data_IF_494342360868
#
_entry.id   IF_494342360868
#
_cell.length_a   1.000
_cell.length_b   1.000
_cell.length_c   1.000
_cell.angle_alpha   90.00
_cell.angle_beta   90.00
_cell.angle_gamma   90.00
#
_symmetry.space_group_name_H-M   'P 1'
#
loop_
_entity.id
_entity.type
_entity.pdbx_description
1 polymer ?
#
# COMPACT_ATOMS: atom_id res chain seq x y z
N UNK A 1 -84.41 12.02 -28.33
CA UNK A 1 -83.13 11.96 -28.75
C UNK A 1 -82.09 12.91 -27.87
N UNK A 2 -82.51 14.12 -27.24
CA UNK A 2 -81.47 14.37 -26.39
C UNK A 2 -81.24 13.89 -25.36
N UNK A 3 -81.69 12.92 -24.06
CA UNK A 3 -81.27 12.59 -22.84
C UNK A 3 -80.33 11.12 -23.17
N UNK A 4 -80.30 10.40 -24.16
CA UNK A 4 -79.61 9.24 -24.77
C UNK A 4 -77.84 9.77 -25.10
N UNK A 5 -78.28 11.37 -26.00
CA UNK A 5 -76.97 12.32 -26.12
C UNK A 5 -75.88 12.55 -25.39
N UNK A 6 -76.85 13.01 -24.06
CA UNK A 6 -76.35 13.93 -22.97
C UNK A 6 -75.82 12.53 -21.82
N UNK A 7 -76.62 11.75 -21.66
CA UNK A 7 -76.05 10.27 -20.92
C UNK A 7 -74.91 9.39 -21.50
N UNK A 8 -74.88 9.47 -22.45
CA UNK A 8 -73.62 9.16 -23.34
C UNK A 8 -72.57 9.97 -23.36
N UNK A 9 -72.33 11.28 -23.59
CA UNK A 9 -71.62 12.34 -23.43
C UNK A 9 -71.37 12.26 -21.98
N UNK A 10 -72.19 12.31 -20.62
CA UNK A 10 -71.43 11.80 -19.34
C UNK A 10 -70.56 11.03 -19.11
N UNK A 11 -71.14 9.67 -19.38
CA UNK A 11 -70.47 8.54 -19.78
C UNK A 11 -69.17 8.00 -20.11
N UNK A 12 -69.03 8.97 -21.39
CA UNK A 12 -67.60 9.73 -22.40
C UNK A 12 -66.70 10.32 -20.90
N UNK A 13 -66.95 11.12 -20.57
CA UNK A 13 -66.51 12.32 -19.97
C UNK A 13 -66.15 12.01 -18.72
N UNK A 14 -67.02 11.00 -17.69
CA UNK A 14 -66.60 9.85 -16.52
C UNK A 14 -65.09 9.01 -17.20
N UNK A 15 -65.36 8.42 -17.96
CA UNK A 15 -64.20 7.39 -18.65
C UNK A 15 -62.97 8.74 -19.06
N UNK A 16 -62.92 9.91 -19.73
CA UNK A 16 -61.67 10.42 -20.02
C UNK A 16 -61.11 10.82 -18.81
N UNK A 17 -61.76 11.44 -17.75
CA UNK A 17 -61.68 11.57 -16.25
C UNK A 17 -60.81 10.51 -15.82
N UNK A 18 -61.52 9.61 -15.58
CA UNK A 18 -60.67 8.46 -15.08
C UNK A 18 -58.91 7.83 -15.74
N UNK A 19 -59.21 7.87 -17.19
CA UNK A 19 -57.83 7.76 -17.68
C UNK A 19 -56.72 8.88 -17.74
N UNK A 20 -57.61 10.21 -17.22
CA UNK A 20 -56.78 11.20 -16.96
C UNK A 20 -56.01 11.25 -15.50
N UNK A 21 -56.63 11.08 -14.83
CA UNK A 21 -56.19 10.40 -13.60
C UNK A 21 -55.06 9.37 -13.44
N UNK A 22 -55.46 8.31 -14.40
CA UNK A 22 -54.25 7.22 -14.24
C UNK A 22 -53.08 7.78 -15.09
N UNK A 23 -53.12 8.15 -16.15
CA UNK A 23 -51.96 8.80 -16.87
C UNK A 23 -50.60 9.69 -15.97
N UNK A 24 -52.02 10.64 -14.76
CA UNK A 24 -51.28 11.42 -13.96
C UNK A 24 -50.49 10.93 -13.10
N UNK A 25 -51.07 9.54 -12.51
CA UNK A 25 -50.84 9.05 -11.26
C UNK A 25 -49.34 8.46 -11.82
N UNK A 26 -49.21 7.76 -12.80
CA UNK A 26 -48.52 6.88 -13.50
C UNK A 26 -46.97 8.13 -14.27
N UNK A 27 -47.80 9.15 -13.97
CA UNK A 27 -46.35 10.25 -14.36
C UNK A 27 -45.59 10.70 -13.22
N UNK A 28 -46.65 10.55 -11.98
CA UNK A 28 -45.99 11.25 -10.67
C UNK A 28 -44.99 9.98 -10.01
N UNK A 29 -45.95 8.72 -10.42
CA UNK A 29 -45.00 7.70 -9.75
C UNK A 29 -44.05 7.61 -10.76
N UNK A 30 -43.87 7.66 -11.91
CA UNK A 30 -42.49 7.75 -12.65
C UNK A 30 -41.45 8.71 -12.40
N UNK A 31 -42.17 9.66 -12.51
CA UNK A 31 -41.15 11.22 -12.01
C UNK A 31 -40.15 10.52 -10.96
N UNK A 32 -41.23 10.56 -9.55
CA UNK A 32 -40.81 9.80 -8.12
C UNK A 32 -39.46 9.00 -8.43
N UNK A 33 -40.41 7.57 -9.09
CA UNK A 33 -38.99 6.66 -9.02
C UNK A 33 -37.90 6.91 -9.76
N UNK A 34 -38.12 8.17 -10.98
CA UNK A 34 -36.33 8.32 -11.48
C UNK A 34 -35.69 9.01 -10.50
N UNK A 35 -36.43 10.36 -9.87
CA UNK A 35 -35.53 11.13 -9.12
C UNK A 35 -35.29 10.17 -8.18
N UNK A 36 -35.89 9.57 -7.46
CA UNK A 36 -35.33 8.56 -6.22
C UNK A 36 -34.42 7.61 -6.87
N UNK A 37 -33.97 7.02 -8.17
CA UNK A 37 -32.79 5.85 -8.65
C UNK A 37 -32.08 6.93 -8.82
N UNK A 38 -32.09 7.97 -9.46
CA UNK A 38 -31.15 9.13 -9.50
C UNK A 38 -30.41 9.63 -8.08
N UNK A 39 -30.95 9.82 -7.11
CA UNK A 39 -30.47 9.76 -5.94
C UNK A 39 -30.26 9.01 -5.28
N UNK A 40 -30.45 7.61 -5.78
CA UNK A 40 -29.94 6.49 -4.71
C UNK A 40 -28.63 5.98 -5.71
N UNK A 41 -28.23 6.27 -7.05
CA UNK A 41 -27.25 6.47 -7.70
C UNK A 41 -25.94 7.44 -7.31
N UNK A 42 -26.85 8.30 -7.60
CA UNK A 42 -25.39 9.44 -6.77
C UNK A 42 -25.19 9.56 -5.55
N UNK A 43 -26.10 9.06 -4.42
CA UNK A 43 -25.64 8.99 -3.01
C UNK A 43 -24.85 7.72 -3.09
N UNK A 44 -24.71 6.55 -3.49
CA UNK A 44 -24.23 5.94 -4.09
C UNK A 44 -22.50 6.04 -4.41
N UNK A 45 -22.40 6.75 -5.37
CA UNK A 45 -21.21 7.39 -5.88
C UNK A 45 -20.12 8.26 -5.18
N UNK A 46 -20.86 9.10 -4.41
CA UNK A 46 -20.43 9.75 -3.48
C UNK A 46 -20.15 9.63 -2.67
N UNK A 47 -20.55 8.04 -1.97
CA UNK A 47 -19.90 7.84 -0.69
C UNK A 47 -18.71 6.62 -1.41
N UNK A 48 -18.84 6.03 -2.19
CA UNK A 48 -18.03 4.98 -2.87
C UNK A 48 -16.27 6.50 -3.22
N UNK A 49 -16.82 7.85 -3.66
CA UNK A 49 -15.49 8.52 -3.90
C UNK A 49 -14.82 8.70 -2.72
N UNK A 50 -16.07 9.23 -1.65
CA UNK A 50 -15.31 9.26 -0.51
C UNK A 50 -14.83 7.92 0.68
N UNK A 51 -14.85 6.73 -0.19
CA UNK A 51 -14.26 5.91 0.66
C UNK A 51 -12.69 5.56 -0.45
N UNK A 52 -13.03 6.14 -1.04
CA UNK A 52 -11.93 5.77 -2.65
C UNK A 52 -10.89 6.83 -1.71
N UNK A 53 -11.40 8.20 -1.85
CA UNK A 53 -10.25 9.36 -1.07
C UNK A 53 -9.80 8.91 0.28
N UNK A 54 -10.45 8.47 1.11
CA UNK A 54 -10.00 8.13 2.63
C UNK A 54 -9.22 6.92 2.19
N UNK A 55 -9.36 5.64 1.35
CA UNK A 55 -8.11 4.96 1.12
C UNK A 55 -7.09 5.40 0.96
N UNK A 56 -7.30 6.36 -0.31
CA UNK A 56 -5.79 6.96 -0.45
C UNK A 56 -5.12 7.51 0.00
N UNK A 57 -5.93 8.77 0.87
CA UNK A 57 -5.02 9.83 2.19
C UNK A 57 -4.31 8.32 3.16
N UNK A 58 -4.98 7.71 3.47
CA UNK A 58 -4.37 5.96 4.16
C UNK A 58 -2.94 5.58 3.93
N UNK A 59 -3.12 5.74 2.40
CA UNK A 59 -1.63 4.78 1.23
C UNK A 59 -0.61 6.22 1.73
N UNK A 60 -0.91 7.23 1.16
CA UNK A 60 -0.04 8.23 0.86
C UNK A 60 0.53 8.61 2.28
N UNK A 61 -0.51 8.88 3.60
CA UNK A 61 0.35 8.49 4.83
C UNK A 61 1.08 7.39 4.71
N UNK A 62 1.02 6.51 4.56
CA UNK A 62 1.70 5.30 5.04
C UNK A 62 2.95 5.18 4.75
N UNK A 63 2.78 5.58 2.69
CA UNK A 63 4.11 5.30 1.52
C UNK A 63 5.04 6.63 2.44
N UNK A 64 4.66 7.96 2.81
CA UNK A 64 5.58 8.66 3.83
C UNK A 64 6.14 8.57 5.17
N UNK A 65 5.01 7.69 5.84
CA UNK A 65 5.84 7.17 7.33
C UNK A 65 6.94 6.43 6.66
N UNK A 66 6.82 5.42 5.76
CA UNK A 66 8.00 4.47 5.82
C UNK A 66 9.15 5.13 4.93
N UNK A 67 8.68 6.42 3.95
CA UNK A 67 10.19 6.76 3.51
C UNK A 67 11.11 7.61 4.47
N UNK A 68 10.28 7.91 5.16
CA UNK A 68 10.62 9.37 6.71
C UNK A 68 11.47 7.77 7.47
N UNK A 69 10.97 6.78 7.66
CA UNK A 69 11.57 5.06 8.40
C UNK A 69 12.97 5.18 7.96
N UNK A 70 12.94 4.92 6.72
CA UNK A 70 13.86 4.70 5.34
C UNK A 70 14.77 5.79 5.78
N UNK A 71 14.39 7.16 5.38
CA UNK A 71 15.38 8.14 5.93
C UNK A 71 15.86 8.12 6.94
N UNK A 72 15.46 8.10 8.51
CA UNK A 72 15.63 7.65 9.47
C UNK A 72 17.03 6.99 9.67
N UNK A 73 16.50 5.74 9.13
CA UNK A 73 17.35 4.46 9.26
C UNK A 73 18.83 4.81 8.16
N UNK A 74 18.51 5.76 7.43
CA UNK A 74 19.80 6.04 6.21
C UNK A 74 21.22 6.89 6.84
N UNK A 75 19.68 7.82 8.23
CA UNK A 75 20.89 9.20 8.72
C UNK A 75 22.09 8.47 9.82
N UNK A 76 21.23 7.16 10.28
CA UNK A 76 21.79 6.51 11.41
C UNK A 76 23.18 5.69 10.72
N UNK A 77 23.30 5.44 9.61
CA UNK A 77 24.54 5.22 8.80
C UNK A 77 25.38 6.55 8.26
N UNK A 78 24.87 7.72 8.19
CA UNK A 78 25.51 8.81 7.89
C UNK A 78 26.24 9.34 8.67
N UNK A 79 25.56 9.27 9.74
CA UNK A 79 26.00 9.70 11.14
C UNK A 79 26.95 9.34 11.92
N UNK A 80 27.27 8.57 12.30
CA UNK A 80 28.26 7.54 12.76
C UNK A 80 29.54 6.74 12.06
N UNK A 81 30.31 6.68 13.07
CA UNK A 81 31.32 5.60 12.64
C UNK A 81 30.59 4.56 12.44
N UNK A 82 31.38 3.30 11.97
CA UNK A 82 30.97 1.95 11.55
C UNK A 82 30.09 1.70 12.42
N UNK A 83 28.68 1.47 11.85
CA UNK A 83 27.42 1.10 12.92
C UNK A 83 27.45 -0.81 12.91
N UNK A 84 27.85 -0.59 14.09
CA UNK A 84 27.79 -2.64 14.42
C UNK A 84 26.56 -3.10 14.21
N UNK A 85 26.54 -4.57 14.04
CA UNK A 85 24.96 -5.16 14.23
C UNK A 85 24.70 -5.16 15.12
N UNK A 86 25.06 -5.02 16.54
CA UNK A 86 23.97 -4.60 17.54
C UNK A 86 23.36 -3.54 17.66
N UNK A 87 24.35 -2.18 17.60
CA UNK A 87 23.21 -0.90 17.26
C UNK A 87 22.40 -1.47 16.63
N UNK A 88 22.52 -1.66 15.56
CA UNK A 88 21.32 -1.45 14.34
C UNK A 88 20.36 -2.42 14.63
N UNK A 89 20.60 -3.39 15.56
CA UNK A 89 19.78 -4.25 16.51
C UNK A 89 19.04 -3.59 17.47
N UNK A 90 19.15 -2.33 17.98
CA UNK A 90 18.64 -1.92 19.24
C UNK A 90 17.97 -0.45 18.58
N UNK A 91 18.66 -0.28 17.66
CA UNK A 91 17.51 1.25 16.69
C UNK A 91 16.50 0.69 16.28
N UNK A 92 16.79 -0.58 15.72
CA UNK A 92 15.09 -1.30 15.20
C UNK A 92 14.39 -1.72 16.05
N UNK A 93 14.93 -2.14 16.98
CA UNK A 93 14.27 -2.49 18.05
C UNK A 93 13.10 -1.31 18.76
N UNK A 94 13.49 -0.44 19.16
CA UNK A 94 13.43 0.96 19.33
C UNK A 94 11.94 1.80 18.56
N UNK A 95 12.20 1.21 17.09
CA UNK A 95 10.92 1.83 16.29
C UNK A 95 9.89 1.01 16.50
N UNK A 96 9.69 -0.14 17.11
CA UNK A 96 8.67 -0.88 17.46
C UNK A 96 7.55 -1.11 16.24
N UNK A 97 8.29 -1.29 15.08
CA UNK A 97 7.94 -1.64 14.24
C UNK A 97 6.17 -2.61 13.87
N UNK A 98 6.37 -3.37 14.77
CA UNK A 98 4.85 -3.86 14.52
C UNK A 98 3.52 -3.03 14.86
N UNK A 99 3.82 -1.84 16.13
CA UNK A 99 3.34 -1.01 16.20
C UNK A 99 2.72 0.37 15.38
N UNK A 100 4.24 1.15 14.97
CA UNK A 100 4.37 2.16 14.10
C UNK A 100 4.72 2.11 13.02
N UNK A 101 4.56 0.63 11.96
CA UNK A 101 4.95 0.65 10.61
C UNK A 101 4.24 -0.59 10.30
N UNK A 102 2.75 -0.53 10.80
CA UNK A 102 2.03 -2.23 10.47
C UNK A 102 2.42 -2.27 9.20
N UNK A 103 3.05 -3.52 8.29
CA UNK A 103 3.55 -3.65 7.16
C UNK A 103 4.98 -3.89 6.38
N UNK A 104 5.58 -3.44 7.59
CA UNK A 104 6.84 -3.42 7.28
C UNK A 104 7.43 -4.47 8.32
N UNK A 105 7.75 -5.68 7.51
CA UNK A 105 8.41 -7.11 8.19
C UNK A 105 10.01 -6.41 8.69
N UNK A 106 10.59 -6.54 7.88
CA UNK A 106 12.04 -6.44 8.15
C UNK A 106 12.59 -4.57 7.69
N UNK A 107 13.72 -4.31 8.16
CA UNK A 107 14.29 -3.01 8.20
C UNK A 107 15.92 -3.87 7.26
N UNK A 108 16.72 -3.51 6.21
CA UNK A 108 18.06 -4.08 5.83
C UNK A 108 18.73 -3.23 5.86
N UNK A 109 20.28 -3.25 6.09
CA UNK A 109 21.03 -2.81 5.41
C UNK A 109 22.48 -3.29 4.43
N UNK A 110 22.64 -2.46 3.24
CA UNK A 110 23.47 -3.52 2.37
C UNK A 110 24.44 -2.49 2.49
N UNK A 111 26.03 -3.09 2.25
CA UNK A 111 26.97 -1.96 2.32
C UNK A 111 27.59 -2.31 0.97
N UNK A 112 27.65 -1.54 0.44
CA UNK A 112 28.73 -1.09 -0.70
C UNK A 112 30.39 -0.92 -0.69
N UNK A 113 31.05 -1.89 -1.31
CA UNK A 113 32.68 -2.29 -1.09
C UNK A 113 33.13 -2.14 -2.34
N UNK A 114 34.58 -2.37 -2.89
CA UNK A 114 35.21 -2.96 -3.74
C UNK A 114 35.47 -4.09 -3.82
N UNK A 115 36.08 -4.81 -4.79
CA UNK A 115 37.03 -6.33 -4.72
C UNK A 115 38.23 -5.81 -3.43
N UNK A 116 38.52 -5.22 -3.46
CA UNK A 116 39.96 -4.90 -2.44
C UNK A 116 39.59 -5.03 -1.12
N UNK A 117 38.55 -4.29 -0.93
CA UNK A 117 38.13 -3.87 0.63
C UNK A 117 37.20 -5.36 0.83
N UNK A 118 37.04 -6.17 -0.02
CA UNK A 118 36.02 -7.29 0.34
C UNK A 118 36.62 -8.18 1.02
N UNK A 119 38.12 -8.41 1.34
CA UNK A 119 38.46 -9.37 1.81
C UNK A 119 38.51 -8.67 3.90
N UNK A 120 38.76 -7.62 3.73
CA UNK A 120 38.60 -6.91 5.00
C UNK A 120 37.29 -6.68 5.45
N UNK A 121 36.22 -6.24 4.61
CA UNK A 121 35.20 -6.50 4.96
C UNK A 121 34.43 -7.85 5.68
N UNK A 122 34.84 -8.83 4.77
CA UNK A 122 34.14 -10.10 5.36
C UNK A 122 34.69 -10.91 6.20
N UNK A 123 35.75 -10.55 6.77
CA UNK A 123 36.63 -10.94 8.13
C UNK A 123 36.31 -10.03 9.28
N UNK A 124 35.82 -8.63 9.37
CA UNK A 124 34.88 -7.79 9.83
C UNK A 124 33.29 -8.86 10.47
N UNK A 125 32.85 -8.92 9.16
CA UNK A 125 31.28 -9.63 9.29
C UNK A 125 31.36 -10.59 10.03
N UNK A 126 32.36 -11.44 9.42
CA UNK A 126 32.30 -13.26 10.27
C UNK A 126 32.46 -13.16 11.42
N UNK A 127 33.53 -11.86 11.91
CA UNK A 127 33.53 -11.63 13.44
C UNK A 127 32.37 -11.25 14.62
N UNK A 128 31.92 -10.16 13.46
CA UNK A 128 30.33 -9.88 14.36
C UNK A 128 28.99 -10.52 14.28
N UNK A 129 28.87 -11.32 13.43
CA UNK A 129 27.95 -12.42 13.44
C UNK A 129 27.91 -13.74 13.32
N UNK A 130 29.37 -13.89 13.74
CA UNK A 130 30.08 -15.16 13.89
C UNK A 130 29.76 -15.39 15.73
N UNK A 131 30.11 -14.12 16.07
CA UNK A 131 29.42 -13.76 17.86
C UNK A 131 28.11 -14.49 17.91
N UNK A 132 27.26 -14.72 16.98
CA UNK A 132 25.71 -14.02 17.02
C UNK A 132 25.74 -15.78 16.82
N UNK A 133 26.16 -16.65 16.23
CA UNK A 133 26.25 -18.16 15.85
C UNK A 133 26.26 -18.22 14.44
N UNK A 134 25.77 -16.96 13.48
CA UNK A 134 25.85 -17.05 11.71
C UNK A 134 27.04 -17.34 10.71
N UNK A 135 27.02 -18.18 10.15
CA UNK A 135 28.13 -18.32 9.02
C UNK A 135 27.96 -17.45 8.46
N UNK A 136 28.72 -16.20 7.79
CA UNK A 136 28.62 -15.13 7.14
C UNK A 136 29.34 -15.43 5.45
N UNK A 137 28.63 -15.67 4.69
CA UNK A 137 29.32 -16.14 3.22
C UNK A 137 28.70 -14.79 2.17
N UNK A 138 28.97 -14.41 1.40
CA UNK A 138 29.24 -13.53 0.16
C UNK A 138 28.28 -14.23 -0.87
N UNK A 139 26.81 -14.01 -1.39
CA UNK A 139 26.61 -15.22 -2.40
C UNK A 139 25.94 -14.41 -3.61
N UNK A 140 26.09 -14.65 -4.47
CA UNK A 140 26.87 -16.05 -5.22
C UNK A 140 28.57 -15.56 -5.54
N UNK A 141 28.86 -16.38 -5.04
CA UNK A 141 30.26 -16.84 -5.13
C UNK A 141 31.01 -16.18 -6.73
N UNK A 142 32.19 -15.78 -6.89
CA UNK A 142 32.53 -14.81 -8.08
C UNK A 142 33.56 -13.39 -7.51
N UNK A 143 34.12 -12.54 -8.58
CA UNK A 143 34.83 -12.06 -8.24
C UNK A 143 34.07 -10.62 -9.06
N UNK A 144 33.65 -9.61 -8.38
CA UNK A 144 32.74 -8.45 -8.79
C UNK A 144 33.87 -7.28 -8.73
N UNK A 145 34.19 -6.14 -9.99
CA UNK A 145 34.47 -4.78 -8.99
C UNK A 145 33.92 -3.70 -8.11
N UNK A 146 32.82 -4.22 -7.78
CA UNK A 146 31.95 -3.48 -7.00
C UNK A 146 30.86 -4.60 -6.22
N UNK A 147 30.91 -4.49 -4.82
CA UNK A 147 29.58 -5.16 -4.33
C UNK A 147 28.58 -4.48 -3.53
N UNK A 148 27.34 -5.00 -3.04
CA UNK A 148 26.35 -4.17 -2.78
C UNK A 148 25.92 -5.34 -1.61
N UNK A 149 26.29 -5.91 -0.81
CA UNK A 149 26.14 -6.91 -0.13
C UNK A 149 25.14 -6.29 1.10
N UNK A 150 24.06 -7.42 1.68
CA UNK A 150 23.27 -7.46 2.59
C UNK A 150 23.70 -7.93 3.87
N UNK A 151 24.03 -6.98 4.42
CA UNK A 151 24.98 -7.06 5.86
C UNK A 151 24.24 -7.48 7.06
N UNK A 152 22.85 -6.30 6.97
CA UNK A 152 22.51 -6.30 8.28
C UNK A 152 20.51 -6.42 8.01
N UNK A 153 19.84 -7.27 8.82
CA UNK A 153 18.73 -7.65 8.60
C UNK A 153 17.77 -7.55 9.97
N UNK A 154 16.94 -6.67 10.20
CA UNK A 154 16.20 -6.78 11.31
C UNK A 154 14.99 -6.88 11.46
N UNK A 155 13.93 -7.38 12.17
CA UNK A 155 14.40 -8.32 13.20
C UNK A 155 14.86 -9.48 12.35
N UNK A 156 16.20 -10.00 12.78
CA UNK A 156 16.43 -11.06 12.12
C UNK A 156 15.85 -12.37 12.42
N UNK A 157 14.93 -12.82 13.66
CA UNK A 157 14.17 -13.71 13.03
C UNK A 157 13.06 -14.12 11.71
N UNK A 158 13.19 -12.67 11.13
CA UNK A 158 12.46 -13.21 9.86
C UNK A 158 12.95 -13.67 8.36
N UNK A 159 13.94 -12.63 8.28
CA UNK A 159 14.74 -13.56 7.32
C UNK A 159 16.48 -13.38 7.22
N UNK A 160 16.94 -14.00 8.13
CA UNK A 160 18.26 -13.70 8.75
C UNK A 160 18.92 -14.69 7.21
N UNK A 161 18.27 -15.71 6.51
CA UNK A 161 18.95 -16.14 5.54
C UNK A 161 19.42 -15.54 4.32
N UNK A 162 18.95 -14.14 4.28
CA UNK A 162 18.81 -13.36 3.33
C UNK A 162 20.61 -12.51 3.49
N UNK A 163 21.19 -12.71 4.77
CA UNK A 163 22.32 -12.08 4.76
C UNK A 163 23.52 -12.34 3.90
N UNK A 164 24.39 -11.20 3.54
CA UNK A 164 25.59 -12.20 2.29
C UNK A 164 25.19 -11.96 1.31
N UNK A 165 23.52 -11.97 0.94
CA UNK A 165 23.08 -12.03 -0.94
C UNK A 165 23.62 -10.29 -1.38
N UNK A 166 24.27 -10.58 -2.11
CA UNK A 166 25.34 -9.66 -3.40
C UNK A 166 23.75 -8.91 -4.40
N UNK A 167 23.57 -7.77 -3.88
CA UNK A 167 22.13 -7.25 -4.82
C UNK A 167 22.93 -7.04 -6.37
N UNK A 168 24.00 -6.04 -6.10
CA UNK A 168 24.60 -6.47 -7.63
C UNK A 168 24.39 -7.89 -8.80
N UNK A 169 24.29 -9.10 -8.01
CA UNK A 169 24.23 -9.94 -9.01
C UNK A 169 22.86 -10.12 -9.24
N UNK A 170 21.72 -9.16 -8.64
CA UNK A 170 20.50 -9.72 -9.27
C UNK A 170 20.03 -8.67 -10.29
N UNK A 171 20.09 -8.37 -11.48
CA UNK A 171 19.82 -7.83 -12.46
C UNK A 171 18.43 -6.55 -11.80
N UNK A 172 17.06 -7.00 -11.70
CA UNK A 172 16.05 -5.78 -11.26
C UNK A 172 16.40 -5.02 -10.11
N UNK A 173 17.23 -5.53 -9.43
CA UNK A 173 17.98 -5.12 -7.78
C UNK A 173 18.47 -4.05 -8.05
N UNK A 174 19.71 -4.34 -8.63
CA UNK A 174 20.40 -3.40 -9.81
C UNK A 174 20.57 -2.16 -9.92
N UNK A 175 18.94 -2.63 -10.98
CA UNK A 175 18.61 -1.37 -11.34
C UNK A 175 18.16 -0.08 -11.06
N UNK A 176 17.82 -0.29 -9.49
CA UNK A 176 17.05 0.35 -8.11
C UNK A 176 18.52 0.73 -7.44
N UNK A 177 19.84 0.68 -6.94
CA UNK A 177 20.40 0.82 -6.52
C UNK A 177 21.15 2.17 -6.89
#
# INVERSE_FOLDING_TARGET
MGIVVEFAQKIASIKLGSWLGALLSLGVGTGLHISTSSAIENDAHERFLHMARGVQSILDSRIKSYADLLRGTASLFLAGDEVTSEEFRHYVAGLDLENHFPGVETINFARTFSDAERPAVEAQLRRELGAKGMDFRIRPAGRRPEYTVLTYIEPSTARADRVGIDLQARPAVALAL
#
